data_IF_876423611245
#
_entry.id   IF_876423611245
#
_cell.length_a   1.000
_cell.length_b   1.000
_cell.length_c   1.000
_cell.angle_alpha   90.00
_cell.angle_beta   90.00
_cell.angle_gamma   90.00
#
_symmetry.space_group_name_H-M   'P 1'
#
loop_
_entity.id
_entity.type
_entity.pdbx_description
1 polymer ?
#
# COMPACT_ATOMS: atom_id res chain seq x y z
N UNK A 1 -8.71 -12.01 28.22
CA UNK A 1 -9.89 -12.35 27.16
C UNK A 1 -8.80 -11.50 25.70
N UNK A 2 -8.95 -12.37 24.90
CA UNK A 2 -8.52 -11.56 23.40
C UNK A 2 -9.55 -10.79 23.24
N UNK A 3 -9.50 -9.15 23.13
CA UNK A 3 -10.73 -8.65 22.43
C UNK A 3 -10.65 -8.45 21.17
N UNK A 4 -11.85 -9.14 20.63
CA UNK A 4 -12.27 -9.01 18.93
C UNK A 4 -12.08 -7.60 18.24
N UNK A 5 -11.83 -7.71 17.22
CA UNK A 5 -12.05 -6.25 16.05
C UNK A 5 -13.02 -4.93 16.19
N UNK A 6 -14.24 -6.32 16.21
CA UNK A 6 -15.92 -5.71 16.41
C UNK A 6 -15.96 -5.05 17.88
N UNK A 7 -15.66 -5.60 18.61
CA UNK A 7 -16.07 -5.25 20.16
C UNK A 7 -14.84 -3.45 20.57
N UNK A 8 -13.93 -4.07 19.69
CA UNK A 8 -12.71 -2.71 19.82
C UNK A 8 -13.62 -1.23 19.01
N UNK A 9 -14.74 -1.85 17.53
CA UNK A 9 -14.81 -0.91 16.81
C UNK A 9 -16.01 0.00 17.86
N UNK A 10 -16.75 -1.09 18.59
CA UNK A 10 -17.52 -1.04 19.32
C UNK A 10 -17.34 0.41 20.76
N UNK A 11 -16.58 -0.19 20.91
CA UNK A 11 -16.10 0.60 22.16
C UNK A 11 -15.41 2.54 21.11
N UNK A 12 -14.91 2.06 20.29
CA UNK A 12 -14.15 3.89 20.58
C UNK A 12 -15.71 4.35 19.38
N UNK A 13 -16.70 3.61 19.42
CA UNK A 13 -18.22 4.24 18.72
C UNK A 13 -18.78 5.32 20.22
N UNK A 14 -19.05 4.24 20.81
CA UNK A 14 -19.32 4.48 23.11
C UNK A 14 -18.86 5.78 22.75
N UNK A 15 -17.39 5.77 23.06
CA UNK A 15 -15.99 6.28 23.79
C UNK A 15 -16.09 7.94 23.25
N UNK A 16 -16.87 8.12 22.03
CA UNK A 16 -16.49 9.38 20.92
C UNK A 16 -17.73 9.75 20.41
N UNK A 17 -19.15 8.62 21.28
CA UNK A 17 -20.27 8.86 20.79
C UNK A 17 -20.84 9.54 19.33
N UNK A 18 -20.14 8.59 18.60
CA UNK A 18 -20.04 8.21 17.04
C UNK A 18 -21.53 7.42 16.94
N UNK A 19 -22.51 7.95 15.79
CA UNK A 19 -23.35 7.14 15.00
C UNK A 19 -23.43 5.77 14.39
N UNK A 20 -21.77 6.00 13.42
CA UNK A 20 -21.00 4.63 13.00
C UNK A 20 -19.57 5.24 12.91
N UNK A 21 -19.13 3.78 12.78
CA UNK A 21 -17.30 3.83 12.47
C UNK A 21 -17.28 3.11 11.08
N UNK A 22 -16.21 3.27 10.09
CA UNK A 22 -16.46 2.60 8.56
C UNK A 22 -15.20 2.12 8.58
N UNK A 23 -14.85 1.10 7.76
CA UNK A 23 -14.15 0.57 8.06
C UNK A 23 -13.59 -0.19 6.73
N UNK A 24 -12.86 0.46 5.86
CA UNK A 24 -12.16 0.27 4.49
C UNK A 24 -11.37 -0.90 4.16
N UNK A 25 -11.45 -1.06 3.02
CA UNK A 25 -10.82 -2.76 2.62
C UNK A 25 -9.70 -2.40 2.02
N UNK A 26 -8.27 -1.95 2.37
CA UNK A 26 -7.39 -1.31 2.42
C UNK A 26 -6.47 -1.00 3.91
N UNK A 27 -5.29 -1.43 3.04
CA UNK A 27 -3.70 -0.95 4.07
C UNK A 27 -3.53 0.21 3.83
N UNK A 28 -2.27 0.85 4.03
CA UNK A 28 -1.93 2.14 5.17
C UNK A 28 -0.98 2.74 3.43
N UNK A 29 -0.51 1.92 2.53
CA UNK A 29 0.06 2.10 1.53
C UNK A 29 -0.99 2.04 0.01
N UNK A 30 -2.31 1.59 0.61
CA UNK A 30 -3.37 1.30 -0.74
C UNK A 30 -2.97 0.37 -1.44
N UNK A 31 -2.22 -0.81 -1.16
CA UNK A 31 -1.94 -1.77 -2.18
C UNK A 31 -3.42 -2.66 -2.32
N UNK A 32 -3.41 -3.19 -3.75
CA UNK A 32 -4.46 -3.88 -4.39
C UNK A 32 -4.34 -4.87 -3.97
N UNK A 33 -3.56 -6.05 -3.24
CA UNK A 33 -3.39 -7.21 -2.35
C UNK A 33 -3.10 -6.37 -0.63
N UNK A 34 -3.61 -6.81 -0.19
CA UNK A 34 -3.38 -6.01 1.49
C UNK A 34 -2.97 -7.49 2.27
N UNK A 35 -1.87 -7.58 3.51
CA UNK A 35 -1.36 -8.51 4.10
C UNK A 35 -3.36 -9.12 4.96
N UNK A 36 -2.75 -10.50 5.03
CA UNK A 36 -4.28 -11.06 6.06
C UNK A 36 -4.05 -9.85 7.33
N UNK A 37 -3.53 -9.61 7.96
CA UNK A 37 -3.81 -8.80 9.19
C UNK A 37 -4.48 -7.50 8.76
N UNK A 38 -4.27 -6.89 7.74
CA UNK A 38 -4.91 -5.76 6.94
C UNK A 38 -6.46 -5.91 6.83
N UNK A 39 -6.44 -7.37 6.39
CA UNK A 39 -8.31 -7.54 5.92
C UNK A 39 -9.36 -7.36 7.01
N UNK A 40 -9.21 -6.22 7.80
CA UNK A 40 -10.34 -5.83 8.76
C UNK A 40 -12.19 -6.27 8.15
N UNK A 41 -12.32 -5.98 6.76
CA UNK A 41 -13.21 -6.46 6.24
C UNK A 41 -13.96 -7.93 5.93
N UNK A 42 -12.61 -8.20 6.02
CA UNK A 42 -12.67 -9.85 6.25
C UNK A 42 -13.25 -10.71 7.53
N UNK A 43 -12.23 -9.71 8.71
CA UNK A 43 -12.22 -10.23 9.95
C UNK A 43 -14.00 -9.91 10.56
N UNK A 44 -14.44 -8.70 10.30
CA UNK A 44 -15.33 -8.01 10.57
C UNK A 44 -16.50 -8.52 10.10
N UNK A 45 -16.60 -9.14 9.04
CA UNK A 45 -18.15 -9.40 8.14
C UNK A 45 -17.98 -10.56 7.97
N UNK A 46 -16.85 -11.92 8.02
CA UNK A 46 -16.85 -12.91 7.13
C UNK A 46 -16.68 -12.45 5.37
N UNK A 47 -16.78 -11.57 4.93
CA UNK A 47 -16.88 -11.53 3.29
C UNK A 47 -15.05 -11.28 2.80
N UNK A 48 -14.88 -12.05 2.26
CA UNK A 48 -13.68 -12.40 1.47
C UNK A 48 -12.78 -11.81 0.19
N UNK A 49 -14.16 -10.86 -0.14
CA UNK A 49 -13.74 -10.21 -1.62
C UNK A 49 -12.90 -8.69 -1.42
N UNK A 50 -12.07 -8.45 -2.91
CA UNK A 50 -11.03 -7.57 -2.80
C UNK A 50 -11.64 -6.37 -2.59
N UNK A 51 -13.17 -5.81 -3.01
CA UNK A 51 -13.73 -4.87 -2.66
C UNK A 51 -14.85 -5.09 -1.32
N UNK A 52 -14.66 -3.99 -0.61
CA UNK A 52 -15.33 -4.22 0.77
C UNK A 52 -15.26 -2.77 1.54
N UNK A 53 -16.20 -1.95 2.02
CA UNK A 53 -16.87 -1.42 2.94
C UNK A 53 -17.81 -1.88 4.10
N UNK A 54 -17.15 -1.77 5.32
CA UNK A 54 -18.38 -2.18 6.53
C UNK A 54 -18.69 -0.60 7.05
N UNK A 55 -19.62 -0.89 7.44
CA UNK A 55 -20.51 0.39 8.05
C UNK A 55 -20.80 -0.86 9.57
N UNK A 56 -20.04 -0.19 10.40
CA UNK A 56 -20.25 -0.59 12.12
C UNK A 56 -21.54 0.63 12.21
N UNK A 57 -22.77 0.23 13.07
CA UNK A 57 -23.23 0.72 13.98
C UNK A 57 -24.48 0.15 14.42
N UNK A 58 -25.20 1.00 14.85
CA UNK A 58 -26.93 0.03 15.33
C UNK A 58 -27.23 -0.86 14.49
N UNK A 59 -27.11 -0.54 13.09
CA UNK A 59 -27.66 -1.40 11.52
C UNK A 59 -25.96 -1.66 11.06
N UNK A 60 -25.13 -2.56 11.34
CA UNK A 60 -24.58 -2.31 10.40
C UNK A 60 -24.37 -3.21 8.94
N UNK A 61 -23.82 -2.74 8.18
CA UNK A 61 -23.39 -3.25 6.54
C UNK A 61 -22.12 -3.47 5.87
N UNK A 62 -22.45 -4.47 4.58
CA UNK A 62 -21.43 -4.74 3.83
C UNK A 62 -21.95 -3.78 2.73
N UNK A 63 -20.90 -2.87 2.20
CA UNK A 63 -21.18 -2.10 0.97
C UNK A 63 -19.85 -2.92 0.08
N UNK A 64 -20.19 -3.05 -1.02
CA UNK A 64 -19.17 -3.88 -2.55
C UNK A 64 -19.54 -3.35 -3.73
N UNK A 65 -19.04 -3.53 -4.35
CA UNK A 65 -19.24 -3.29 -6.05
C UNK A 65 -20.15 -4.46 -6.43
N UNK A 66 -20.81 -4.45 -7.76
CA UNK A 66 -21.89 -5.80 -8.35
C UNK A 66 -21.00 -7.02 -8.37
N UNK A 67 -19.86 -6.44 -8.75
CA UNK A 67 -18.33 -8.09 -9.34
C UNK A 67 -18.97 -9.13 -8.11
N UNK A 68 -19.31 -8.65 -6.85
CA UNK A 68 -19.23 -9.18 -5.42
C UNK A 68 -20.53 -9.71 -5.11
N UNK A 69 -21.85 -9.03 -5.41
CA UNK A 69 -22.66 -8.90 -4.55
C UNK A 69 -23.33 -10.31 -4.43
N UNK A 70 -23.39 -11.53 -5.24
CA UNK A 70 -23.33 -12.55 -4.87
C UNK A 70 -22.84 -13.39 -4.19
N UNK A 71 -21.43 -13.04 -3.83
CA UNK A 71 -19.95 -14.08 -3.05
C UNK A 71 -20.50 -12.70 -1.88
N UNK A 72 -21.11 -11.50 -1.49
CA UNK A 72 -21.22 -10.93 -0.20
C UNK A 72 -22.39 -11.32 0.52
N UNK A 73 -23.54 -11.64 -0.19
CA UNK A 73 -24.58 -12.11 0.14
C UNK A 73 -24.60 -13.62 0.51
N UNK A 74 -23.69 -14.52 -0.02
CA UNK A 74 -23.74 -15.88 1.32
C UNK A 74 -22.14 -15.54 1.83
N UNK A 75 -21.32 -14.90 1.66
CA UNK A 75 -20.65 -14.88 3.11
C UNK A 75 -20.50 -14.10 4.35
N UNK A 76 -21.05 -12.70 3.63
CA UNK A 76 -21.07 -11.57 4.98
C UNK A 76 -22.15 -11.97 5.66
N UNK A 77 -21.77 -11.91 7.16
CA UNK A 77 -22.94 -11.62 8.31
C UNK A 77 -23.71 -10.76 8.14
N UNK A 78 -22.94 -9.34 7.37
CA UNK A 78 -24.22 -8.24 7.65
C UNK A 78 -24.74 -8.36 6.20
N UNK A 79 -26.21 -7.43 6.22
CA UNK A 79 -26.73 -7.18 5.23
C UNK A 79 -25.89 -6.15 4.35
N UNK A 80 -26.23 -6.57 2.85
CA UNK A 80 -25.23 -6.38 1.84
C UNK A 80 -26.13 -4.63 1.14
N UNK A 81 -25.23 -3.74 0.83
CA UNK A 81 -25.99 -2.63 0.65
C UNK A 81 -25.36 -1.76 -1.11
N UNK A 82 -26.30 -2.19 -1.45
CA UNK A 82 -26.17 -1.69 -3.07
C UNK A 82 -25.66 -0.31 -3.78
N UNK A 83 -25.23 0.39 -2.94
CA UNK A 83 -25.15 1.71 -3.25
C UNK A 83 -23.65 2.45 -2.83
N UNK A 84 -23.29 3.88 -3.09
CA UNK A 84 -21.84 4.17 -2.15
C UNK A 84 -22.36 4.38 -0.75
N UNK A 85 -20.91 4.07 -0.23
CA UNK A 85 -21.06 4.89 1.41
C UNK A 85 -21.99 5.68 2.08
N UNK A 86 -21.52 6.79 1.11
CA UNK A 86 -22.67 8.24 1.84
C UNK A 86 -23.63 8.38 1.27
N UNK A 87 -24.53 7.20 0.51
CA UNK A 87 -25.93 7.12 0.27
C UNK A 87 -26.30 6.37 1.10
N UNK A 88 -25.77 5.65 2.44
CA UNK A 88 -26.27 4.68 2.93
C UNK A 88 -26.08 5.72 4.63
N UNK A 89 -24.95 6.07 4.34
CA UNK A 89 -25.15 7.06 5.69
C UNK A 89 -25.87 8.21 6.07
N UNK A 90 -26.26 8.88 4.72
CA UNK A 90 -27.67 9.88 4.91
C UNK A 90 -28.72 9.09 4.91
N UNK A 91 -29.09 8.25 4.50
CA UNK A 91 -30.05 7.47 4.45
C UNK A 91 -30.62 7.03 6.00
N UNK A 92 -29.66 6.50 6.78
CA UNK A 92 -29.38 5.88 8.29
C UNK A 92 -29.68 7.18 9.13
N UNK A 93 -29.33 8.94 8.49
CA UNK A 93 -29.91 9.92 8.88
C UNK A 93 -27.94 9.59 10.24
N UNK A 94 -27.19 9.14 9.97
CA UNK A 94 -25.75 9.24 11.14
C UNK A 94 -25.22 10.71 10.44
N UNK A 95 -25.14 11.40 11.88
CA UNK A 95 -24.58 12.80 12.19
C UNK A 95 -23.34 12.87 12.92
N UNK A 96 -22.41 11.38 13.02
CA UNK A 96 -21.31 11.80 13.19
C UNK A 96 -20.67 10.73 13.01
N UNK A 97 -19.71 10.33 12.36
CA UNK A 97 -19.03 9.42 11.32
C UNK A 97 -17.71 9.46 11.70
N UNK A 98 -16.90 8.25 11.98
CA UNK A 98 -15.43 7.88 11.66
C UNK A 98 -14.74 7.18 11.27
N UNK A 99 -13.87 6.97 10.50
CA UNK A 99 -12.97 5.98 10.33
C UNK A 99 -11.24 6.29 10.34
N UNK A 100 -10.59 5.30 10.29
CA UNK A 100 -9.22 4.92 10.14
C UNK A 100 -8.54 6.16 8.79
N UNK A 101 -7.79 7.06 8.99
CA UNK A 101 -7.60 8.04 7.70
C UNK A 101 -6.17 7.48 7.22
N UNK A 102 -5.92 6.74 7.97
CA UNK A 102 -4.30 6.13 7.32
C UNK A 102 -5.11 5.02 6.14
N UNK A 103 -5.98 4.38 6.14
CA UNK A 103 -6.59 3.54 5.24
C UNK A 103 -7.32 4.11 3.93
N UNK A 104 -7.45 5.46 3.79
CA UNK A 104 -8.21 5.78 3.04
C UNK A 104 -7.57 6.78 2.05
N UNK A 105 -7.84 7.15 0.33
CA UNK A 105 -6.97 7.95 -0.20
C UNK A 105 -7.43 9.42 -0.37
N UNK A 106 -6.31 10.38 -0.09
CA UNK A 106 -7.01 11.28 -0.33
C UNK A 106 -7.96 12.08 -0.86
N UNK A 107 -8.10 11.57 -2.15
CA UNK A 107 -9.39 11.72 -3.28
C UNK A 107 -10.24 11.38 -2.46
N UNK A 108 -10.37 10.42 -2.10
CA UNK A 108 -12.13 9.62 -1.46
C UNK A 108 -12.04 10.34 -0.33
N UNK A 109 -10.85 10.48 0.63
CA UNK A 109 -11.41 11.06 1.75
C UNK A 109 -11.80 12.60 1.42
N UNK A 110 -11.29 13.64 0.61
CA UNK A 110 -11.43 14.76 0.52
C UNK A 110 -13.05 14.91 -0.49
N UNK A 111 -13.65 13.90 -1.48
CA UNK A 111 -15.21 13.89 -1.91
C UNK A 111 -15.74 13.34 -0.40
N UNK A 112 -15.84 12.47 0.61
CA UNK A 112 -16.94 12.26 1.54
C UNK A 112 -16.47 13.37 2.46
N UNK A 113 -15.68 14.34 2.87
CA UNK A 113 -15.59 15.34 3.22
C UNK A 113 -16.83 16.29 2.79
N UNK A 114 -16.47 16.75 1.67
CA UNK A 114 -17.45 17.44 0.71
C UNK A 114 -18.79 16.75 1.05
N UNK A 115 -18.78 15.77 1.05
CA UNK A 115 -20.59 15.22 0.81
C UNK A 115 -21.07 15.25 2.31
N UNK A 116 -20.24 15.21 3.32
CA UNK A 116 -20.30 15.47 4.44
C UNK A 116 -20.87 16.62 5.35
N UNK A 117 -20.17 17.66 4.74
CA UNK A 117 -20.35 19.14 4.93
C UNK A 117 -21.67 19.81 4.32
N UNK A 118 -22.16 18.84 2.90
CA UNK A 118 -23.01 19.30 2.53
C UNK A 118 -24.60 18.33 3.27
N UNK A 119 -23.98 17.46 4.04
CA UNK A 119 -25.66 16.64 4.46
C UNK A 119 -25.37 17.24 5.91
N UNK A 120 -24.75 17.89 6.74
CA UNK A 120 -24.10 18.10 7.88
C UNK A 120 -24.00 16.76 8.85
N UNK A 121 -22.80 16.18 8.05
CA UNK A 121 -22.60 15.35 8.90
C UNK A 121 -21.43 15.68 9.63
N UNK A 122 -20.85 15.12 10.94
CA UNK A 122 -19.57 15.41 11.31
C UNK A 122 -19.09 14.23 11.11
N UNK A 123 -17.35 14.88 10.47
CA UNK A 123 -15.92 13.42 10.85
C UNK A 123 -15.39 13.98 12.03
N UNK A 124 -15.52 12.79 13.49
CA UNK A 124 -15.00 12.90 14.15
C UNK A 124 -13.70 12.19 13.92
N UNK A 125 -12.45 12.57 13.86
CA UNK A 125 -11.10 11.94 14.25
C UNK A 125 -10.91 11.41 15.25
N UNK A 126 -10.35 10.10 14.92
CA UNK A 126 -10.02 8.97 16.01
C UNK A 126 -9.11 7.99 15.84
N UNK A 127 -8.10 7.86 16.81
CA UNK A 127 -7.00 7.05 17.19
C UNK A 127 -7.61 5.50 16.61
N UNK A 128 -7.09 4.70 15.32
CA UNK A 128 -6.59 3.10 15.41
C UNK A 128 -5.63 2.35 15.98
N UNK A 129 -5.63 1.69 17.22
CA UNK A 129 -4.94 1.26 17.84
C UNK A 129 -4.97 -0.16 18.16
N UNK A 130 -5.98 -0.74 16.75
CA UNK A 130 -6.46 -2.52 17.09
C UNK A 130 -4.89 -3.02 16.32
N UNK A 131 -4.05 -4.34 16.74
CA UNK A 131 -3.15 -4.53 15.76
C UNK A 131 -3.53 -6.36 15.79
N UNK A 132 -4.13 -6.46 14.65
CA UNK A 132 -4.88 -8.02 14.32
C UNK A 132 -3.56 -9.33 14.60
N UNK A 133 -3.87 -10.33 15.51
CA UNK A 133 -2.79 -11.14 16.03
C UNK A 133 -3.68 -12.58 15.16
N UNK A 134 -2.27 -12.92 14.11
CA UNK A 134 -2.74 -13.66 13.14
C UNK A 134 -2.37 -14.89 13.30
N UNK A 135 -2.50 -16.32 14.00
CA UNK A 135 -1.77 -17.22 14.32
C UNK A 135 -0.96 -17.74 13.33
N UNK A 136 -1.13 -17.64 12.02
CA UNK A 136 -0.55 -18.53 10.62
C UNK A 136 0.55 -17.53 10.00
N UNK A 137 1.42 -17.06 10.22
CA UNK A 137 2.39 -16.06 10.04
C UNK A 137 3.61 -16.86 9.18
N UNK A 138 3.21 -18.28 8.83
CA UNK A 138 4.51 -19.06 7.75
C UNK A 138 5.31 -18.08 6.94
N UNK A 139 4.65 -17.23 6.05
CA UNK A 139 5.38 -16.25 5.17
C UNK A 139 6.45 -15.40 5.91
N UNK A 140 6.94 -15.35 6.66
CA UNK A 140 7.66 -14.22 7.98
C UNK A 140 9.34 -14.60 7.82
N UNK A 141 9.37 -16.36 7.16
CA UNK A 141 11.06 -16.66 6.68
C UNK A 141 11.33 -16.06 5.45
N UNK A 142 10.26 -15.90 4.53
CA UNK A 142 10.72 -15.60 2.79
C UNK A 142 10.50 -13.70 3.27
N UNK A 143 9.52 -13.56 4.34
CA UNK A 143 9.77 -11.64 3.92
C UNK A 143 10.76 -10.86 4.27
N UNK A 144 11.57 -11.33 5.17
CA UNK A 144 12.62 -10.50 5.35
C UNK A 144 13.62 -10.20 3.79
N UNK A 145 13.69 -11.40 3.00
CA UNK A 145 14.50 -10.87 2.11
C UNK A 145 14.54 -9.71 1.08
N UNK A 146 15.60 -9.40 0.72
CA UNK A 146 15.43 -8.31 -0.29
C UNK A 146 16.47 -8.52 -1.91
N UNK A 147 15.50 -8.74 -2.81
CA UNK A 147 16.17 -8.87 -3.70
C UNK A 147 16.64 -7.43 -4.43
N UNK A 148 18.40 -7.32 -4.73
CA UNK A 148 18.66 -6.27 -5.41
C UNK A 148 19.15 -6.68 -6.85
N UNK A 149 18.00 -6.01 -7.88
CA UNK A 149 18.01 -6.23 -8.94
C UNK A 149 19.39 -5.70 -9.61
N UNK A 150 20.11 -4.95 -9.34
CA UNK A 150 21.28 -4.55 -9.93
C UNK A 150 22.29 -5.18 -9.86
N UNK A 151 22.34 -6.65 -9.02
CA UNK A 151 23.25 -7.19 -9.23
C UNK A 151 23.19 -8.77 -10.54
N UNK A 152 21.41 -8.11 -10.91
CA UNK A 152 21.48 -9.59 -11.59
C UNK A 152 21.61 -8.87 -13.30
N UNK A 153 22.14 -9.20 -14.19
CA UNK A 153 22.70 -9.07 -15.77
C UNK A 153 21.47 -9.60 -16.41
N UNK A 154 21.11 -8.52 -17.37
CA UNK A 154 20.12 -9.48 -18.84
C UNK A 154 20.73 -10.57 -19.61
N UNK A 155 21.83 -10.30 -19.29
CA UNK A 155 22.49 -11.25 -20.38
C UNK A 155 22.58 -13.09 -19.83
N UNK A 156 22.68 -12.76 -18.31
CA UNK A 156 22.23 -14.17 -17.61
C UNK A 156 20.83 -14.78 -17.65
N UNK A 157 20.00 -13.97 -18.04
CA UNK A 157 18.46 -14.82 -18.57
C UNK A 157 18.23 -15.01 -19.98
N UNK A 158 19.31 -14.39 -20.94
CA UNK A 158 19.28 -14.86 -22.20
C UNK A 158 20.16 -16.12 -22.33
N UNK A 159 19.23 -17.28 -21.87
CA UNK A 159 19.38 -18.37 -21.69
C UNK A 159 18.94 -19.50 -23.46
N UNK A 160 19.77 -19.23 -24.56
CA UNK A 160 19.51 -20.03 -25.60
C UNK A 160 19.94 -21.19 -25.71
N UNK A 161 18.57 -22.03 -25.97
CA UNK A 161 18.18 -23.73 -25.70
C UNK A 161 19.56 -24.14 -26.91
N UNK A 162 20.10 -24.89 -26.37
CA UNK A 162 21.00 -26.23 -26.99
C UNK A 162 22.38 -25.66 -27.67
N UNK A 163 23.23 -25.09 -27.74
CA UNK A 163 24.34 -25.08 -28.67
C UNK A 163 25.26 -24.92 -27.79
N UNK A 164 26.64 -26.56 -27.99
CA UNK A 164 27.37 -26.54 -27.80
C UNK A 164 28.48 -25.09 -27.84
N UNK A 165 29.12 -24.92 -26.63
CA UNK A 165 30.61 -24.58 -26.35
C UNK A 165 31.01 -23.47 -27.38
N UNK A 166 30.91 -22.30 -26.72
CA UNK A 166 31.45 -21.05 -27.71
C UNK A 166 30.08 -20.20 -28.17
N UNK A 167 28.92 -19.55 -27.18
CA UNK A 167 27.92 -18.21 -28.24
C UNK A 167 28.60 -17.23 -28.26
N UNK A 168 28.65 -17.15 -29.35
CA UNK A 168 28.89 -15.66 -29.79
C UNK A 168 27.41 -14.92 -30.01
N UNK A 169 27.10 -13.84 -29.71
CA UNK A 169 25.52 -13.46 -29.42
C UNK A 169 25.05 -14.18 -30.85
N UNK A 170 23.77 -14.55 -31.30
CA UNK A 170 23.10 -14.11 -32.40
C UNK A 170 22.94 -13.20 -32.85
N UNK A 171 23.55 -12.41 -33.90
CA UNK A 171 23.04 -11.31 -34.45
C UNK A 171 21.69 -11.10 -34.94
N UNK A 172 20.71 -11.77 -35.09
CA UNK A 172 19.23 -11.19 -35.48
C UNK A 172 18.84 -10.62 -34.14
N UNK A 173 18.96 -11.33 -32.55
CA UNK A 173 18.77 -11.25 -31.72
C UNK A 173 19.26 -10.09 -31.12
N UNK A 174 20.49 -9.66 -31.06
CA UNK A 174 20.86 -8.35 -31.08
C UNK A 174 20.37 -7.04 -31.66
N UNK A 175 20.01 -7.55 -32.56
CA UNK A 175 19.13 -6.70 -33.83
C UNK A 175 17.51 -6.13 -33.34
N UNK A 176 17.57 -7.42 -32.93
CA UNK A 176 15.60 -7.29 -32.37
C UNK A 176 15.83 -6.14 -31.03
N UNK A 177 16.53 -6.84 -30.34
CA UNK A 177 17.14 -6.27 -28.53
C UNK A 177 16.97 -4.54 -28.75
N UNK A 178 18.04 -4.67 -29.89
CA UNK A 178 18.43 -2.92 -30.43
C UNK A 178 17.24 -1.84 -30.49
N UNK A 179 16.29 -2.68 -31.42
CA UNK A 179 15.13 -2.66 -32.27
C UNK A 179 14.20 -1.63 -31.13
N UNK A 180 14.01 -2.68 -30.05
CA UNK A 180 13.53 -2.62 -28.90
C UNK A 180 14.09 -1.04 -27.85
N UNK A 181 14.80 -0.88 -28.10
CA UNK A 181 15.93 0.02 -27.29
C UNK A 181 16.65 -0.70 -26.64
N UNK A 182 17.19 -2.21 -26.53
CA UNK A 182 18.09 -2.71 -25.16
C UNK A 182 19.42 -2.50 -26.45
N UNK A 183 20.23 -1.47 -25.87
CA UNK A 183 21.37 -1.47 -26.90
C UNK A 183 22.67 -2.01 -25.58
N UNK A 184 22.02 -1.45 -24.39
CA UNK A 184 22.71 -1.64 -23.09
C UNK A 184 22.80 -3.40 -22.74
N UNK A 185 22.84 -4.78 -23.11
CA UNK A 185 22.41 -5.95 -22.74
C UNK A 185 23.45 -6.73 -21.79
N UNK A 186 24.48 -5.90 -21.32
CA UNK A 186 25.59 -6.35 -20.75
C UNK A 186 25.42 -5.37 -19.36
N UNK A 187 24.33 -4.38 -19.17
CA UNK A 187 23.48 -3.53 -18.12
C UNK A 187 22.89 -4.74 -17.07
N UNK A 188 22.69 -4.03 -15.89
CA UNK A 188 21.85 -3.94 -15.45
C UNK A 188 20.38 -4.27 -15.50
N UNK A 189 19.68 -5.38 -15.34
CA UNK A 189 18.35 -5.84 -16.06
C UNK A 189 17.13 -5.05 -15.59
N UNK A 190 17.73 -3.76 -14.89
CA UNK A 190 16.44 -2.87 -14.79
C UNK A 190 16.89 -1.43 -15.92
N UNK A 191 18.23 -1.86 -16.37
CA UNK A 191 18.65 0.00 -17.46
C UNK A 191 18.89 0.95 -16.99
N UNK A 192 18.69 1.03 -15.36
CA UNK A 192 19.32 2.07 -14.96
C UNK A 192 18.93 1.88 -13.26
N UNK A 193 20.69 2.57 -13.09
CA UNK A 193 21.08 2.50 -12.03
C UNK A 193 20.15 3.07 -10.40
N UNK A 194 19.70 2.85 -9.86
CA UNK A 194 18.80 3.85 -8.85
C UNK A 194 19.39 4.89 -8.38
N UNK A 195 20.57 5.48 -8.36
CA UNK A 195 21.43 6.52 -8.26
C UNK A 195 21.12 7.58 -9.50
N UNK A 196 21.13 7.18 -10.74
CA UNK A 196 20.44 7.74 -11.70
C UNK A 196 19.07 8.18 -11.81
N UNK A 197 18.31 7.38 -11.29
CA UNK A 197 16.80 7.48 -10.84
C UNK A 197 16.47 8.80 -10.19
N UNK A 198 17.14 8.37 -9.11
CA UNK A 198 17.30 9.49 -7.70
C UNK A 198 17.73 10.80 -8.10
N UNK A 199 18.99 10.74 -9.45
CA UNK A 199 19.43 12.19 -9.87
C UNK A 199 17.88 12.66 -10.75
N UNK A 200 17.92 12.19 -11.40
CA UNK A 200 16.57 12.73 -12.50
C UNK A 200 16.01 12.99 -11.64
N UNK A 201 14.81 12.60 -10.43
CA UNK A 201 13.75 12.63 -9.75
C UNK A 201 13.90 13.87 -8.79
N UNK A 202 14.91 14.14 -8.62
CA UNK A 202 15.65 15.58 -7.65
C UNK A 202 15.51 16.37 -8.94
N UNK A 203 16.02 16.31 -10.19
CA UNK A 203 15.84 17.60 -10.81
C UNK A 203 14.50 17.77 -11.40
N UNK A 204 13.44 16.99 -11.20
CA UNK A 204 12.29 16.65 -11.35
C UNK A 204 11.17 17.77 -10.41
N UNK A 205 11.70 17.28 -9.07
CA UNK A 205 11.17 17.97 -7.95
C UNK A 205 11.91 19.40 -7.61
N UNK A 206 12.84 19.35 -7.97
CA UNK A 206 13.05 20.86 -7.84
C UNK A 206 13.36 21.75 -6.51
N UNK A 207 14.38 20.77 -5.86
CA UNK A 207 14.90 21.18 -4.32
C UNK A 207 13.44 20.84 -3.19
N UNK A 208 12.25 20.47 -3.91
CA UNK A 208 10.80 20.46 -3.17
C UNK A 208 11.41 18.68 -2.25
N UNK A 209 10.46 18.93 -1.74
CA UNK A 209 10.24 17.60 -0.68
C UNK A 209 9.73 16.43 -1.23
N UNK A 210 10.01 15.31 -1.82
CA UNK A 210 8.85 13.96 -2.39
C UNK A 210 8.63 13.27 -1.13
N UNK A 211 7.62 12.41 -1.05
CA UNK A 211 7.43 11.53 -0.14
C UNK A 211 6.73 10.80 -1.07
N UNK A 212 6.92 9.08 -1.33
CA UNK A 212 6.71 7.99 -1.95
C UNK A 212 6.21 7.32 -1.06
N UNK A 213 4.71 6.59 -0.86
CA UNK A 213 3.95 5.93 -0.09
C UNK A 213 3.90 4.53 -0.68
N UNK A 214 3.81 4.46 -2.40
CA UNK A 214 3.81 3.48 -3.27
C UNK A 214 4.82 2.63 -3.23
N UNK A 215 4.38 1.23 -2.88
CA UNK A 215 5.70 0.27 -2.41
C UNK A 215 6.04 -0.28 -3.76
N UNK A 216 5.62 -0.24 -4.68
CA UNK A 216 5.92 -0.49 -6.24
C UNK A 216 7.00 0.82 -6.74
N UNK A 217 6.58 1.88 -6.67
CA UNK A 217 7.25 3.14 -6.91
C UNK A 217 8.38 3.27 -5.86
N UNK A 218 8.55 2.62 -4.83
CA UNK A 218 9.61 3.19 -4.15
C UNK A 218 10.79 1.66 -4.70
N UNK A 219 10.56 0.40 -4.90
CA UNK A 219 10.85 -0.85 -5.47
C UNK A 219 11.61 -0.16 -6.56
N UNK A 220 11.19 0.64 -7.58
CA UNK A 220 11.27 0.84 -8.76
C UNK A 220 12.44 2.11 -8.53
N UNK A 221 12.24 3.00 -7.90
CA UNK A 221 13.15 3.90 -7.52
C UNK A 221 14.06 3.60 -7.01
N UNK A 222 14.23 2.46 -6.12
CA UNK A 222 15.52 2.02 -5.48
C UNK A 222 16.17 0.51 -5.92
N UNK A 223 15.65 0.19 -7.48
CA UNK A 223 16.09 -1.29 -7.92
C UNK A 223 15.65 -2.35 -6.93
N UNK A 224 14.80 -2.47 -6.18
CA UNK A 224 14.78 -3.03 -4.90
C UNK A 224 13.45 -3.99 -5.15
N UNK A 225 13.50 -5.53 -4.91
CA UNK A 225 11.98 -6.13 -4.29
C UNK A 225 11.62 -6.84 -3.29
N UNK A 226 10.43 -7.30 -2.89
CA UNK A 226 10.60 -8.06 -1.60
C UNK A 226 9.08 -8.84 -1.26
N UNK A 227 8.98 -9.40 -0.75
CA UNK A 227 8.23 -10.22 -0.27
C UNK A 227 6.69 -10.39 0.56
N UNK A 228 6.39 -8.94 1.07
CA UNK A 228 5.78 -8.81 2.03
C UNK A 228 4.54 -8.65 1.56
N UNK A 229 4.06 -8.32 0.17
CA UNK A 229 2.55 -8.33 -0.35
C UNK A 229 2.08 -9.57 -1.42
N UNK A 230 1.55 -10.78 -1.98
CA UNK A 230 1.39 -11.47 -2.21
C UNK A 230 1.18 -10.85 -3.33
N UNK A 231 1.71 -11.96 -4.57
CA UNK A 231 1.55 -11.35 -6.05
C UNK A 231 2.34 -10.71 -6.57
N UNK A 232 2.80 -9.26 -5.31
CA UNK A 232 3.20 -7.86 -5.72
C UNK A 232 4.98 -8.08 -5.41
N UNK A 233 5.97 -8.16 -6.13
CA UNK A 233 7.19 -7.93 -5.66
C UNK A 233 7.78 -6.92 -4.28
N UNK A 234 6.82 -6.35 -3.87
CA UNK A 234 7.17 -5.09 -3.13
C UNK A 234 7.85 -5.62 -1.41
N UNK A 235 7.79 -4.19 -0.83
CA UNK A 235 8.17 -4.37 0.68
C UNK A 235 7.81 -3.17 1.26
N UNK A 236 7.47 -3.35 2.72
CA UNK A 236 7.14 -2.12 3.63
C UNK A 236 7.89 -1.26 3.54
N UNK A 237 7.58 -0.16 3.30
CA UNK A 237 8.26 1.00 3.03
C UNK A 237 7.88 2.46 2.99
N UNK A 238 8.73 3.28 3.39
CA UNK A 238 8.09 5.25 2.82
C UNK A 238 9.85 5.28 2.25
N UNK A 239 9.62 5.77 1.71
CA UNK A 239 10.90 6.70 0.74
C UNK A 239 10.55 8.19 1.22
N UNK A 240 11.53 8.95 0.90
CA UNK A 240 11.45 10.35 1.75
C UNK A 240 12.62 10.83 0.83
N UNK A 241 12.40 11.52 -0.29
CA UNK A 241 14.01 12.46 -1.16
C UNK A 241 13.30 13.75 -0.71
N UNK A 242 15.17 14.32 -0.28
CA UNK A 242 14.85 15.47 -0.25
C UNK A 242 16.17 15.94 -1.30
N UNK A 243 16.06 17.21 -0.92
CA UNK A 243 17.80 17.61 -2.14
C UNK A 243 18.93 17.16 -1.90
N UNK A 244 19.38 16.67 -0.39
CA UNK A 244 20.50 16.28 0.05
C UNK A 244 20.44 15.03 0.78
N UNK A 245 19.23 14.54 1.40
CA UNK A 245 19.15 13.11 1.44
C UNK A 245 17.80 12.15 0.86
N UNK A 246 18.65 10.85 1.20
CA UNK A 246 17.16 9.87 0.57
C UNK A 246 17.03 9.13 2.13
N UNK A 247 15.63 8.74 2.60
CA UNK A 247 15.48 8.48 3.56
C UNK A 247 14.68 7.22 3.51
N UNK A 248 14.85 5.91 3.66
CA UNK A 248 14.40 4.42 3.20
C UNK A 248 13.62 4.50 4.75
N UNK A 249 12.49 3.99 4.76
CA UNK A 249 11.57 3.98 6.55
C UNK A 249 11.47 2.63 5.93
N UNK A 250 11.75 1.57 6.43
CA UNK A 250 11.42 -0.22 6.75
C UNK A 250 12.56 -0.95 7.43
N UNK A 251 11.97 -1.96 7.71
CA UNK A 251 12.39 -2.88 9.35
C UNK A 251 13.42 -4.14 8.44
N UNK A 252 13.49 -3.71 6.81
CA UNK A 252 14.53 -4.95 6.16
C UNK A 252 15.26 -4.29 6.51
N UNK A 253 16.72 -5.51 6.66
CA UNK A 253 18.22 -5.42 6.70
C UNK A 253 18.83 -4.43 4.89
N UNK A 254 18.61 -3.44 4.80
CA UNK A 254 19.09 -2.87 3.18
C UNK A 254 20.40 -1.81 3.25
N UNK A 255 21.42 -2.18 2.54
CA UNK A 255 22.38 -1.06 2.29
C UNK A 255 22.35 -0.68 0.95
N UNK A 256 22.43 0.17 0.96
CA UNK A 256 22.52 1.23 -0.20
C UNK A 256 23.26 2.12 -0.28
N UNK A 257 24.51 2.54 -1.06
CA UNK A 257 25.23 3.81 -1.10
C UNK A 257 24.19 5.00 -0.88
N UNK A 258 24.77 6.18 -0.26
CA UNK A 258 23.87 7.56 -0.64
C UNK A 258 22.28 7.26 0.25
N UNK A 259 22.03 6.17 0.70
CA UNK A 259 20.63 6.11 1.06
C UNK A 259 20.42 6.04 2.97
N UNK A 260 19.86 6.27 3.23
CA UNK A 260 19.88 6.65 4.82
C UNK A 260 18.53 5.05 5.34
N UNK A 261 18.68 4.25 5.70
CA UNK A 261 17.55 3.34 6.37
C UNK A 261 17.15 4.04 7.92
N UNK A 262 16.05 3.66 8.04
CA UNK A 262 15.08 3.60 9.32
C UNK A 262 14.42 3.26 9.57
N UNK A 263 14.06 2.53 10.88
CA UNK A 263 12.79 1.90 11.38
C UNK A 263 11.83 2.38 10.89
N UNK A 264 10.92 1.44 10.12
CA UNK A 264 9.05 1.83 9.52
C UNK A 264 8.72 2.78 10.14
N UNK A 265 8.80 1.89 11.21
CA UNK A 265 7.26 3.06 12.47
C UNK A 265 8.24 4.59 12.96
N UNK A 266 9.14 4.85 12.67
CA UNK A 266 9.80 6.44 12.76
C UNK A 266 9.20 6.94 11.26
N UNK A 267 8.59 6.65 10.47
CA UNK A 267 8.70 7.71 9.03
C UNK A 267 7.50 8.45 9.67
N UNK A 268 6.20 8.45 10.62
CA UNK A 268 5.08 9.79 11.20
C UNK A 268 5.53 10.42 12.00
N UNK A 269 6.95 10.27 12.70
CA UNK A 269 7.21 11.04 13.62
C UNK A 269 8.33 11.87 13.06
N UNK A 270 9.01 11.15 11.92
CA UNK A 270 10.00 12.37 10.74
C UNK A 270 9.54 13.15 10.03
N UNK A 271 8.01 12.73 9.69
CA UNK A 271 7.02 13.94 9.18
C UNK A 271 7.28 15.35 9.88
N UNK A 272 6.68 15.19 11.13
CA UNK A 272 6.49 15.55 12.00
C UNK A 272 7.58 16.87 11.99
N UNK A 273 8.73 16.38 11.98
CA UNK A 273 10.42 17.82 11.63
C UNK A 273 10.57 18.50 10.43
N UNK A 274 9.61 17.86 9.44
CA UNK A 274 9.74 18.45 8.21
C UNK A 274 8.49 19.83 8.51
N UNK A 275 7.39 19.37 8.69
CA UNK A 275 6.37 20.36 8.78
C UNK A 275 6.69 21.41 9.74
N UNK A 276 7.90 21.50 10.66
CA UNK A 276 8.33 22.59 11.18
C UNK A 276 9.20 23.27 10.52
N UNK A 277 9.64 23.11 9.60
CA UNK A 277 10.82 23.87 8.70
C UNK A 277 9.92 24.85 7.67
N UNK A 278 10.23 26.16 8.16
CA UNK A 278 9.59 27.01 7.44
C UNK A 278 10.10 27.10 5.59
N UNK A 279 9.02 26.67 4.94
CA UNK A 279 9.63 27.56 3.24
C UNK A 279 9.46 28.76 2.93
#
# INVERSE_FOLDING_TARGET
MNQTLEEYVREIIDKHSLDCYVIFNSDIHLNEYIRKKDMRVLQISNFSGSNGTVVISKEPCLITDSRYYIQAQNQSRFPLFKDKLSAYIILKQYKKVSFDTKTISSTRFKKLMETFSENSIEFVETEFKFDIKFEDDQYNSLSNEIVYLEQYNLKSYLHFSDASEGLEYDPAIKEYLSSLGFNNIDGNVTGSHYQDKIKRIRNIVDGKVLIITELDTIGWVLNLRGFDIEFNPVFFSFLILTKDEVLLFTDKDIALDMVKVLPYNEFERYLETIVECPV
#
